data_IF_777095769421
#
_entry.id   IF_777095769421
#
_cell.length_a   1.000
_cell.length_b   1.000
_cell.length_c   1.000
_cell.angle_alpha   90.00
_cell.angle_beta   90.00
_cell.angle_gamma   90.00
#
_symmetry.space_group_name_H-M   'P 1'
#
loop_
_entity.id
_entity.type
_entity.pdbx_description
1 polymer ?
#
# COMPACT_ATOMS: atom_id res chain seq x y z
N UNK A 1 17.13 -9.48 19.78
CA UNK A 1 18.15 -8.40 19.78
C UNK A 1 17.75 -7.21 20.26
N UNK A 2 18.31 -6.86 21.59
CA UNK A 2 17.58 -5.64 22.01
C UNK A 2 18.53 -4.22 21.97
N UNK A 3 18.93 -2.99 21.63
CA UNK A 3 19.60 -2.29 21.23
C UNK A 3 18.82 -0.64 21.93
N UNK A 4 19.35 -0.40 23.02
CA UNK A 4 19.54 0.80 23.61
C UNK A 4 19.13 1.89 22.42
N UNK A 5 18.27 2.95 23.45
CA UNK A 5 18.15 3.95 22.37
C UNK A 5 19.43 5.19 22.55
N UNK A 6 19.58 5.91 21.31
CA UNK A 6 20.89 6.28 21.30
C UNK A 6 22.29 5.51 20.32
N UNK A 7 22.25 3.63 20.47
CA UNK A 7 22.94 3.61 19.97
C UNK A 7 23.05 3.18 18.42
N UNK A 8 23.79 3.01 17.85
CA UNK A 8 24.22 2.70 16.16
C UNK A 8 24.41 1.24 15.94
N UNK A 9 23.57 0.49 14.79
CA UNK A 9 23.94 -0.62 14.71
C UNK A 9 24.67 -0.40 13.12
N UNK A 10 25.67 -0.93 12.60
CA UNK A 10 26.28 -0.38 11.55
C UNK A 10 26.25 -2.25 10.78
N UNK A 11 25.40 -2.75 9.90
CA UNK A 11 25.36 -3.72 9.40
C UNK A 11 26.04 -3.84 7.85
N UNK A 12 27.03 -3.93 7.50
CA UNK A 12 27.46 -3.36 6.01
C UNK A 12 26.85 -4.67 5.09
N UNK A 13 26.67 -5.74 5.58
CA UNK A 13 25.98 -6.75 4.60
C UNK A 13 24.09 -6.89 4.92
N UNK A 14 23.51 -7.86 4.84
CA UNK A 14 22.23 -8.52 4.76
C UNK A 14 22.31 -8.92 6.19
N UNK A 15 21.54 -7.81 7.13
CA UNK A 15 20.87 -8.74 8.51
C UNK A 15 19.40 -9.39 8.38
N UNK A 16 19.97 -10.36 8.56
CA UNK A 16 18.80 -11.98 8.63
C UNK A 16 18.22 -12.14 10.00
N UNK A 17 16.55 -11.87 9.82
CA UNK A 17 15.62 -12.69 10.92
C UNK A 17 15.34 -13.77 10.70
N UNK A 18 15.80 -14.83 11.15
CA UNK A 18 15.40 -16.37 11.43
C UNK A 18 14.50 -16.58 12.77
N UNK A 19 14.18 -17.69 12.55
CA UNK A 19 13.76 -18.59 14.18
C UNK A 19 13.07 -17.88 14.92
N UNK A 20 12.25 -17.26 14.72
CA UNK A 20 11.66 -15.92 15.56
C UNK A 20 12.26 -15.22 16.33
N UNK A 21 13.15 -14.60 15.55
CA UNK A 21 13.99 -13.17 15.65
C UNK A 21 13.31 -12.12 15.88
N UNK A 22 13.71 -11.41 17.40
CA UNK A 22 12.86 -10.27 17.35
C UNK A 22 13.76 -9.12 17.50
N UNK A 23 13.79 -7.68 16.34
CA UNK A 23 14.51 -6.77 17.32
C UNK A 23 13.92 -5.46 17.83
N UNK A 24 14.63 -5.32 18.96
CA UNK A 24 13.70 -3.96 19.77
C UNK A 24 15.02 -2.87 19.77
N UNK A 25 14.34 -1.72 19.15
CA UNK A 25 15.48 -0.89 18.95
C UNK A 25 14.56 0.66 18.80
N UNK A 26 13.68 0.95 19.65
CA UNK A 26 13.10 2.10 19.86
C UNK A 26 14.39 2.82 20.25
N UNK A 27 14.33 4.38 19.11
CA UNK A 27 15.00 5.38 19.70
C UNK A 27 16.64 4.74 19.42
N UNK A 28 17.06 3.90 18.00
CA UNK A 28 18.52 3.19 18.05
C UNK A 28 18.07 3.06 16.52
N UNK A 29 19.25 4.12 15.81
CA UNK A 29 19.66 3.78 14.69
C UNK A 29 20.09 2.22 14.10
N UNK A 30 19.64 1.80 12.74
CA UNK A 30 20.48 0.73 11.99
C UNK A 30 20.61 1.37 10.73
N UNK A 31 22.33 0.82 10.45
CA UNK A 31 22.40 1.67 9.15
C UNK A 31 22.90 -0.15 8.45
N UNK A 32 22.18 -0.69 7.56
CA UNK A 32 22.05 -1.77 7.04
C UNK A 32 22.16 -1.80 5.49
N UNK A 33 22.90 -3.05 4.98
CA UNK A 33 23.36 -2.93 4.01
C UNK A 33 22.00 -3.82 2.76
N UNK A 34 21.16 -4.94 3.75
CA UNK A 34 19.97 -5.22 3.38
C UNK A 34 19.14 -5.67 4.59
N UNK A 35 18.05 -5.96 5.02
CA UNK A 35 17.35 -6.64 5.73
C UNK A 35 16.10 -7.78 4.63
N UNK A 36 16.74 -9.19 5.16
CA UNK A 36 16.28 -10.15 4.67
C UNK A 36 15.66 -10.77 5.87
N UNK A 37 14.18 -11.38 5.98
CA UNK A 37 13.77 -12.27 6.65
C UNK A 37 13.49 -13.36 5.95
N UNK A 38 13.75 -14.73 6.86
CA UNK A 38 14.23 -16.22 5.91
C UNK A 38 13.15 -16.95 6.61
N UNK A 39 12.81 -18.23 6.69
CA UNK A 39 11.95 -19.35 7.12
C UNK A 39 11.68 -19.47 8.37
N UNK A 40 10.68 -19.57 8.41
CA UNK A 40 10.59 -19.97 10.10
C UNK A 40 9.29 -19.90 11.06
N UNK A 41 9.27 -19.56 12.28
CA UNK A 41 7.58 -18.40 12.82
C UNK A 41 8.00 -16.84 12.80
N UNK A 42 7.19 -16.30 13.54
CA UNK A 42 6.86 -15.13 13.39
C UNK A 42 8.09 -14.58 14.11
N UNK A 43 8.39 -13.26 13.52
CA UNK A 43 9.50 -12.46 13.21
C UNK A 43 9.05 -11.53 13.39
N UNK A 44 10.35 -10.18 14.43
CA UNK A 44 9.02 -9.13 14.93
C UNK A 44 10.36 -7.69 15.08
N UNK A 45 10.07 -6.70 14.43
CA UNK A 45 11.09 -5.42 14.78
C UNK A 45 10.00 -4.35 15.50
N UNK A 46 10.89 -4.23 16.16
CA UNK A 46 9.85 -2.96 17.30
C UNK A 46 10.73 -1.81 17.22
N UNK A 47 10.32 -0.69 16.58
CA UNK A 47 10.56 0.76 16.75
C UNK A 47 11.75 0.93 16.24
N UNK A 48 12.77 2.39 16.16
CA UNK A 48 13.96 2.28 15.54
C UNK A 48 14.00 2.71 14.41
N UNK A 49 15.02 3.51 13.95
CA UNK A 49 15.10 3.96 12.46
C UNK A 49 16.64 3.06 11.85
N UNK A 50 16.01 3.03 10.53
CA UNK A 50 16.83 1.79 9.60
C UNK A 50 16.69 2.25 8.37
N UNK A 51 18.33 2.92 8.34
CA UNK A 51 18.57 3.35 6.50
C UNK A 51 19.25 1.66 5.84
N UNK A 52 18.65 1.23 5.12
CA UNK A 52 18.51 0.18 4.34
C UNK A 52 19.04 0.26 2.93
N UNK A 53 20.79 0.41 2.83
CA UNK A 53 20.90 0.68 1.56
C UNK A 53 20.31 0.14 0.24
N UNK A 54 20.11 -1.38 0.64
CA UNK A 54 19.91 -2.31 -0.64
C UNK A 54 18.15 -2.29 -0.45
N UNK A 55 18.23 -3.97 -0.24
CA UNK A 55 16.48 -4.21 -0.27
C UNK A 55 15.59 -4.53 1.15
N UNK A 56 14.70 -4.36 1.48
CA UNK A 56 14.30 -5.32 2.49
C UNK A 56 12.92 -6.39 1.74
N UNK A 57 13.47 -7.80 2.13
CA UNK A 57 12.84 -8.53 1.80
C UNK A 57 12.19 -9.55 2.93
N UNK A 58 10.53 -9.61 2.87
CA UNK A 58 10.16 -10.31 3.84
C UNK A 58 10.02 -11.79 2.80
N UNK A 59 9.89 -12.92 3.52
CA UNK A 59 10.25 -14.00 2.51
C UNK A 59 9.39 -15.54 3.12
N UNK A 60 8.42 -15.64 2.88
CA UNK A 60 8.79 -17.25 2.79
C UNK A 60 7.29 -18.00 3.76
N UNK A 61 6.27 -17.95 3.64
CA UNK A 61 5.48 -18.93 4.87
C UNK A 61 5.52 -18.40 5.96
N UNK A 62 5.77 -17.99 6.14
CA UNK A 62 5.93 -17.28 7.97
C UNK A 62 5.42 -16.01 7.98
N UNK A 63 4.38 -15.76 9.28
CA UNK A 63 4.36 -14.21 9.63
C UNK A 63 5.26 -13.11 9.93
N UNK A 64 5.62 -11.96 9.82
CA UNK A 64 6.61 -11.33 9.97
C UNK A 64 4.83 -10.20 10.72
N UNK A 65 5.68 -9.27 11.66
CA UNK A 65 5.58 -8.08 12.22
C UNK A 65 6.57 -6.99 12.10
N UNK A 66 6.43 -5.43 11.92
CA UNK A 66 6.93 -4.72 11.99
C UNK A 66 6.07 -3.22 13.19
N UNK A 67 6.73 -3.18 14.15
CA UNK A 67 5.35 -2.66 15.09
C UNK A 67 6.40 -0.95 15.56
N UNK A 68 6.00 0.18 15.29
CA UNK A 68 6.64 1.19 15.33
C UNK A 68 7.99 2.12 14.63
N UNK A 69 8.50 3.21 14.21
CA UNK A 69 9.62 3.75 14.31
C UNK A 69 9.62 3.68 12.43
N UNK A 70 10.76 3.54 11.65
CA UNK A 70 11.13 4.41 10.49
C UNK A 70 12.09 3.37 9.86
N UNK A 71 11.61 3.07 8.17
CA UNK A 71 12.33 2.36 7.78
C UNK A 71 12.66 3.02 6.52
N UNK A 72 13.66 3.49 5.78
CA UNK A 72 13.90 4.14 5.06
C UNK A 72 15.06 3.19 3.91
N UNK A 73 13.96 2.78 3.09
CA UNK A 73 14.45 1.77 1.62
C UNK A 73 14.95 2.66 0.34
N UNK A 74 16.51 2.14 0.21
CA UNK A 74 16.86 3.16 -0.79
C UNK A 74 16.34 1.66 -2.26
N UNK A 75 16.31 0.85 -2.22
CA UNK A 75 15.64 -0.57 -3.40
C UNK A 75 14.09 -0.35 -2.88
N UNK A 76 14.25 -1.81 -3.60
CA UNK A 76 12.91 -2.45 -3.42
C UNK A 76 12.42 -2.93 -1.80
N UNK A 77 11.02 -3.09 -1.73
CA UNK A 77 10.80 -3.64 -0.58
C UNK A 77 9.63 -4.62 -1.16
N UNK A 78 9.82 -5.82 -0.48
CA UNK A 78 9.08 -7.09 -1.04
C UNK A 78 8.58 -7.69 0.21
N UNK A 79 7.43 -7.47 0.39
CA UNK A 79 6.72 -8.59 1.43
C UNK A 79 5.85 -9.63 1.12
N UNK A 80 6.48 -11.34 1.13
CA UNK A 80 6.16 -11.87 0.75
C UNK A 80 5.63 -12.62 2.47
N UNK A 81 4.45 -13.63 2.68
CA UNK A 81 4.75 -14.60 3.32
C UNK A 81 3.04 -15.18 3.80
N UNK A 82 2.50 -15.56 4.55
CA UNK A 82 1.24 -15.80 5.80
C UNK A 82 0.61 -14.79 5.66
N UNK A 83 1.15 -13.88 6.67
CA UNK A 83 0.50 -12.96 7.34
C UNK A 83 1.93 -11.78 7.40
N UNK A 84 1.53 -10.48 6.94
CA UNK A 84 2.41 -9.61 7.12
C UNK A 84 1.76 -8.32 8.00
N UNK A 85 2.13 -7.73 9.63
CA UNK A 85 1.54 -6.90 10.09
C UNK A 85 2.27 -5.39 10.40
N UNK A 86 2.25 -4.55 10.03
CA UNK A 86 3.14 -3.44 9.65
C UNK A 86 2.07 -2.18 10.91
N UNK A 87 2.43 -1.32 11.68
CA UNK A 87 1.97 -0.99 12.78
C UNK A 87 2.90 0.48 13.31
N UNK A 88 1.90 1.58 13.45
CA UNK A 88 2.43 3.04 13.92
C UNK A 88 4.32 3.17 12.82
N UNK A 89 4.01 3.00 11.60
CA UNK A 89 4.99 2.85 10.27
C UNK A 89 5.11 4.21 10.08
N UNK A 90 6.97 4.38 9.92
CA UNK A 90 6.62 5.26 8.29
C UNK A 90 7.60 3.88 7.74
N UNK A 91 7.47 3.67 6.42
CA UNK A 91 8.33 3.36 5.47
C UNK A 91 8.31 4.11 3.83
N UNK A 92 9.60 4.51 4.08
CA UNK A 92 9.97 4.95 2.67
C UNK A 92 10.54 3.98 1.95
N UNK A 93 10.33 3.69 0.34
CA UNK A 93 11.12 2.60 -0.20
C UNK A 93 11.00 3.00 -1.63
N UNK A 94 12.12 2.36 -2.44
CA UNK A 94 11.71 2.69 -4.14
C UNK A 94 10.08 2.03 -4.89
N UNK A 95 10.24 0.95 -4.34
CA UNK A 95 8.85 0.44 -4.47
C UNK A 95 8.58 -0.51 -3.23
N UNK A 96 6.90 -0.78 -3.21
CA UNK A 96 6.87 -1.96 -2.16
C UNK A 96 5.87 -2.76 -3.30
N UNK A 97 6.30 -3.81 -3.48
CA UNK A 97 5.26 -5.38 -3.61
C UNK A 97 4.88 -6.31 -2.67
N UNK A 98 3.70 -6.40 -2.46
CA UNK A 98 3.46 -7.46 -1.36
C UNK A 98 2.31 -8.51 -2.44
N UNK A 99 2.72 -9.94 -1.76
CA UNK A 99 2.25 -11.20 -2.62
C UNK A 99 1.92 -12.01 -1.08
N UNK A 100 1.01 -11.98 -0.11
CA UNK A 100 0.61 -12.07 1.20
C UNK A 100 -0.79 -12.79 1.46
N UNK A 101 -0.90 -13.64 1.75
CA UNK A 101 -1.97 -14.52 2.23
C UNK A 101 -3.32 -13.36 2.90
N UNK A 102 -2.77 -12.71 4.13
CA UNK A 102 -3.57 -11.79 4.50
C UNK A 102 -2.15 -10.76 5.20
N UNK A 103 -2.27 -9.03 5.29
CA UNK A 103 -2.05 -8.23 5.71
C UNK A 103 -2.90 -7.28 6.34
N UNK A 104 -1.76 -6.52 7.48
CA UNK A 104 -2.69 -5.43 7.87
C UNK A 104 -1.81 -4.16 8.18
N UNK A 105 -1.98 -3.02 7.92
CA UNK A 105 -1.68 -2.02 8.41
C UNK A 105 -2.28 -0.70 8.98
N UNK A 106 -1.43 -0.44 9.99
CA UNK A 106 -2.68 0.09 11.55
C UNK A 106 -1.46 1.30 11.74
N UNK A 107 -2.11 2.96 11.08
CA UNK A 107 -1.20 3.75 11.51
C UNK A 107 -0.08 3.51 10.72
N UNK A 108 0.12 3.48 9.61
CA UNK A 108 1.07 2.89 8.65
C UNK A 108 1.32 4.22 7.46
N UNK A 109 2.24 5.35 7.55
CA UNK A 109 3.05 6.03 6.26
C UNK A 109 3.69 5.54 5.36
N UNK A 110 3.34 5.23 4.14
CA UNK A 110 4.30 4.47 3.05
C UNK A 110 4.65 5.51 1.99
N UNK A 111 5.65 5.61 1.78
CA UNK A 111 5.87 6.80 0.19
C UNK A 111 6.89 5.57 -0.26
N UNK A 112 6.35 5.50 -1.72
CA UNK A 112 7.04 4.89 -2.91
C UNK A 112 7.64 6.04 -3.98
N UNK A 113 8.92 5.80 -4.47
CA UNK A 113 9.04 6.45 -5.75
C UNK A 113 8.32 5.94 -6.90
N UNK A 114 8.72 4.89 -6.61
CA UNK A 114 7.88 3.79 -7.85
C UNK A 114 6.36 3.18 -7.74
N UNK A 115 6.24 2.27 -8.14
CA UNK A 115 4.64 1.29 -7.90
C UNK A 115 4.62 0.81 -6.46
N UNK A 116 3.84 0.60 -5.69
CA UNK A 116 2.69 0.30 -5.27
C UNK A 116 2.00 -0.94 -5.26
N UNK A 117 1.94 -1.97 -4.90
CA UNK A 117 1.39 -3.06 -4.77
C UNK A 117 0.92 -3.86 -3.55
N UNK A 118 -0.58 -4.03 -3.71
CA UNK A 118 -1.03 -4.30 -2.27
C UNK A 118 -1.88 -5.72 -3.44
N UNK A 119 -1.91 -6.46 -1.95
CA UNK A 119 -2.24 -7.67 -2.16
C UNK A 119 -3.05 -7.98 -0.87
N UNK A 120 -4.26 -8.47 -0.80
CA UNK A 120 -5.18 -8.61 0.36
C UNK A 120 -4.83 -8.26 1.92
N UNK A 121 -5.02 -6.42 2.03
CA UNK A 121 -4.57 -5.68 2.86
C UNK A 121 -5.62 -5.05 3.53
N UNK A 122 -5.39 -4.87 4.57
CA UNK A 122 -6.52 -4.61 5.52
C UNK A 122 -5.86 -2.91 5.89
N UNK A 123 -6.31 -2.30 5.85
CA UNK A 123 -6.12 -0.93 5.93
C UNK A 123 -6.52 0.33 6.76
N UNK A 124 -5.71 0.53 8.23
CA UNK A 124 -6.58 1.65 8.61
C UNK A 124 -5.86 2.83 9.01
N UNK A 125 -6.54 4.11 9.33
CA UNK A 125 -5.40 5.29 9.79
C UNK A 125 -4.28 5.67 9.34
N UNK A 126 -4.29 5.15 8.02
CA UNK A 126 -2.75 5.28 7.29
C UNK A 126 -2.76 5.91 5.98
N UNK A 127 -1.23 6.65 5.77
CA UNK A 127 -1.18 7.43 4.45
C UNK A 127 -0.44 6.73 3.49
N UNK A 128 -0.62 6.87 2.14
CA UNK A 128 0.16 6.22 1.17
C UNK A 128 -0.04 7.33 -0.14
N UNK A 129 1.69 7.55 -0.36
CA UNK A 129 1.67 8.65 -1.58
C UNK A 129 2.41 7.42 -2.32
N UNK A 130 2.36 7.18 -3.77
CA UNK A 130 2.86 6.91 -4.60
C UNK A 130 3.37 7.59 -5.85
N UNK A 131 4.79 7.92 -5.99
CA UNK A 131 5.26 8.21 -7.34
C UNK A 131 4.89 7.60 -8.48
N UNK A 132 4.92 6.20 -8.21
CA UNK A 132 4.36 5.24 -9.32
C UNK A 132 2.91 4.99 -9.22
N UNK A 133 2.28 3.89 -10.12
CA UNK A 133 1.19 3.47 -9.87
C UNK A 133 0.96 2.51 -8.82
N UNK A 134 -0.41 2.45 -8.16
CA UNK A 134 -1.01 1.89 -7.76
C UNK A 134 -1.68 0.45 -8.05
N UNK A 135 -1.17 -0.79 -7.61
CA UNK A 135 -1.90 -1.63 -8.01
C UNK A 135 -2.33 -2.86 -6.88
N UNK A 136 -3.71 -3.19 -7.30
CA UNK A 136 -4.75 -3.70 -6.55
C UNK A 136 -4.35 -5.75 -7.38
N UNK A 137 -3.22 -6.46 -6.76
CA UNK A 137 -2.68 -7.53 -7.61
C UNK A 137 -4.11 -8.96 -7.40
N UNK A 138 -4.00 -8.52 -6.12
CA UNK A 138 -5.33 -9.71 -5.61
C UNK A 138 -6.28 -9.64 -4.87
N UNK A 139 -7.09 -9.96 -4.75
CA UNK A 139 -7.96 -10.79 -3.52
C UNK A 139 -8.50 -9.38 -3.04
N UNK A 140 -9.17 -9.46 -1.80
CA UNK A 140 -9.74 -7.96 -1.28
C UNK A 140 -8.65 -6.77 -0.52
N UNK A 141 -8.90 -5.30 -0.99
CA UNK A 141 -7.91 -4.68 0.04
C UNK A 141 -9.33 -3.77 0.65
N UNK A 142 -8.99 -3.49 1.88
CA UNK A 142 -9.96 -2.36 1.99
C UNK A 142 -8.99 -1.65 3.08
N UNK A 143 -9.90 -0.34 2.83
CA UNK A 143 -8.87 0.92 3.88
C UNK A 143 -10.11 1.55 4.44
N UNK A 144 -9.75 2.01 5.65
CA UNK A 144 -10.67 2.60 6.73
C UNK A 144 -9.64 3.53 6.89
N UNK A 145 -10.87 4.91 7.00
CA UNK A 145 -10.30 6.25 7.65
C UNK A 145 -8.78 6.42 7.25
N UNK A 146 -8.16 6.05 5.49
CA UNK A 146 -6.98 6.61 4.81
C UNK A 146 -6.99 7.46 4.14
N UNK A 147 -5.50 7.52 3.55
CA UNK A 147 -5.55 8.50 2.50
C UNK A 147 -4.36 8.05 1.54
N UNK A 148 -4.58 8.23 0.07
CA UNK A 148 -4.01 7.50 -1.08
C UNK A 148 -3.92 9.03 -1.83
N UNK A 149 -2.79 9.25 -2.07
CA UNK A 149 -2.34 10.01 -3.22
C UNK A 149 -1.15 9.25 -4.31
N UNK A 150 -1.40 9.30 -5.68
CA UNK A 150 -1.46 8.05 -6.30
C UNK A 150 -1.03 8.57 -7.74
N UNK A 151 0.48 8.40 -7.90
CA UNK A 151 0.99 8.61 -9.04
C UNK A 151 1.48 10.44 -9.42
N UNK A 152 2.26 10.65 -8.04
CA UNK A 152 2.13 12.11 -7.67
C UNK A 152 3.58 12.26 -8.39
N UNK A 153 4.44 11.32 -9.05
CA UNK A 153 5.78 11.88 -9.86
C UNK A 153 5.56 11.73 -10.99
N UNK A 154 4.13 11.58 -11.32
CA UNK A 154 3.87 11.47 -12.94
C UNK A 154 3.40 12.54 -13.62
N UNK A 155 3.75 13.18 -14.72
CA UNK A 155 2.87 14.54 -15.64
C UNK A 155 2.45 14.17 -16.51
N UNK A 156 0.96 14.84 -16.56
CA UNK A 156 0.32 13.93 -17.88
C UNK A 156 0.82 14.38 -19.20
N UNK A 157 0.41 12.97 -20.14
CA UNK A 157 0.94 12.92 -21.51
C UNK A 157 1.50 11.71 -21.87
N UNK A 158 1.77 10.84 -21.13
CA UNK A 158 2.04 9.17 -21.17
C UNK A 158 1.27 8.41 -20.83
N UNK A 159 1.02 7.38 -21.27
CA UNK A 159 0.39 6.05 -20.96
C UNK A 159 0.32 5.81 -19.66
N UNK A 160 -0.32 6.45 -18.95
CA UNK A 160 -0.12 6.25 -17.24
C UNK A 160 -1.44 5.73 -16.50
N UNK A 161 -1.33 4.46 -15.75
CA UNK A 161 -2.46 4.61 -15.19
C UNK A 161 -1.98 4.55 -13.45
N UNK A 162 -3.01 5.78 -13.16
CA UNK A 162 -2.68 5.90 -11.33
C UNK A 162 -2.77 4.45 -10.63
N UNK A 163 -4.16 4.21 -11.03
CA UNK A 163 -4.56 2.93 -9.85
C UNK A 163 -4.94 1.66 -11.09
N UNK A 164 -4.08 0.51 -10.97
CA UNK A 164 -4.78 -0.82 -11.58
C UNK A 164 -4.79 -1.92 -11.01
N UNK A 165 -6.20 -1.95 -11.30
CA UNK A 165 -6.99 -3.72 -10.72
C UNK A 165 -7.20 -4.43 -11.20
N UNK A 166 -6.21 -4.78 -12.53
CA UNK A 166 -6.02 -6.09 -13.47
C UNK A 166 -5.52 -7.17 -12.85
N UNK A 167 -5.54 -7.64 -11.77
CA UNK A 167 -5.10 -8.89 -11.03
C UNK A 167 -6.65 -9.81 -10.57
N UNK A 168 -7.57 -9.00 -10.74
CA UNK A 168 -9.15 -8.93 -9.92
C UNK A 168 -8.91 -8.73 -8.77
N UNK A 169 -8.14 -8.12 -8.50
CA UNK A 169 -8.12 -7.46 -6.73
C UNK A 169 -9.76 -6.49 -6.62
N UNK A 170 -9.96 -6.35 -5.79
CA UNK A 170 -11.11 -5.45 -5.05
C UNK A 170 -10.57 -4.31 -4.34
N UNK A 171 -10.96 -2.90 -4.25
CA UNK A 171 -10.79 -1.85 -3.49
C UNK A 171 -11.76 -1.44 -2.87
N UNK A 172 -12.01 -1.15 -1.76
CA UNK A 172 -12.83 -1.07 -0.52
C UNK A 172 -12.06 0.36 0.47
N UNK A 173 -13.02 1.96 -0.12
CA UNK A 173 -12.75 2.57 0.99
C UNK A 173 -13.94 2.55 1.70
N UNK A 174 -13.81 3.06 3.03
CA UNK A 174 -14.41 3.08 4.13
C UNK A 174 -14.20 4.83 5.17
N UNK A 175 -15.44 5.17 5.49
CA UNK A 175 -15.13 5.69 6.88
C UNK A 175 -14.42 6.91 6.83
N UNK A 176 -14.33 7.64 5.91
CA UNK A 176 -13.66 9.03 5.43
C UNK A 176 -12.44 8.61 4.98
N UNK A 177 -12.44 7.83 4.49
CA UNK A 177 -11.20 7.10 3.18
C UNK A 177 -11.17 8.38 1.98
N UNK A 178 -9.56 8.84 1.64
CA UNK A 178 -9.58 9.90 0.75
C UNK A 178 -8.26 8.91 -0.69
N UNK A 179 -9.18 9.22 -1.64
CA UNK A 179 -7.75 8.41 -2.87
C UNK A 179 -8.23 9.80 -3.86
N UNK A 180 -6.82 10.68 -3.91
CA UNK A 180 -6.62 11.38 -5.55
C UNK A 180 -5.93 9.79 -6.24
N UNK A 181 -6.13 10.59 -7.30
CA UNK A 181 -5.30 9.21 -8.52
C UNK A 181 -5.06 10.50 -9.38
N UNK A 182 -4.16 10.52 -10.02
CA UNK A 182 -3.23 11.13 -11.25
C UNK A 182 -3.15 10.57 -12.01
N UNK A 183 -3.92 11.09 -13.54
CA UNK A 183 -4.40 10.11 -14.86
C UNK A 183 -5.66 9.29 -14.45
N UNK A 184 -5.35 7.57 -15.09
CA UNK A 184 -6.13 6.85 -15.61
C UNK A 184 -6.74 5.88 -14.47
N UNK A 185 -7.92 4.65 -14.21
CA UNK A 185 -7.98 4.34 -13.15
C UNK A 185 -8.42 3.22 -14.39
N UNK A 186 -8.33 1.44 -14.27
CA UNK A 186 -8.76 0.55 -14.88
C UNK A 186 -8.65 -1.15 -14.21
N UNK A 187 -9.72 -1.87 -15.37
CA UNK A 187 -10.08 -2.90 -14.47
C UNK A 187 -10.81 -2.72 -13.11
N UNK A 188 -11.70 -2.02 -12.81
CA UNK A 188 -11.96 -1.41 -11.42
C UNK A 188 -13.12 -2.18 -10.73
N UNK A 189 -12.60 -3.23 -9.88
CA UNK A 189 -13.62 -3.12 -8.68
C UNK A 189 -13.47 -2.35 -7.48
N UNK A 190 -14.27 -1.53 -7.86
CA UNK A 190 -14.04 -0.42 -6.52
C UNK A 190 -15.51 0.09 -5.86
N UNK A 191 -15.05 0.16 -4.67
CA UNK A 191 -16.31 0.11 -3.39
C UNK A 191 -16.15 1.79 -2.57
N UNK A 192 -16.90 2.59 -2.94
CA UNK A 192 -16.38 3.52 -2.08
C UNK A 192 -17.87 4.31 -1.16
N UNK A 193 -17.59 3.92 0.18
CA UNK A 193 -18.34 3.98 0.93
C UNK A 193 -18.37 5.14 2.33
N UNK A 194 -19.16 6.33 2.50
CA UNK A 194 -18.82 7.40 2.77
C UNK A 194 -17.04 8.15 2.89
N UNK A 195 -17.03 8.00 1.73
CA UNK A 195 -15.25 7.93 1.44
C UNK A 195 -15.10 8.83 0.28
N UNK A 196 -13.85 9.51 -0.37
CA UNK A 196 -14.10 10.21 -1.57
C UNK A 196 -13.06 10.03 -2.53
N UNK A 197 -13.08 9.95 -3.88
CA UNK A 197 -11.89 9.75 -4.91
C UNK A 197 -12.50 11.01 -6.19
N UNK A 198 -11.02 11.13 -6.04
CA UNK A 198 -10.53 12.28 -7.36
C UNK A 198 -9.83 11.23 -8.41
N UNK A 199 -10.09 11.46 -9.44
CA UNK A 199 -9.44 11.03 -10.90
C UNK A 199 -8.91 11.93 -11.98
N UNK A 200 -8.16 12.37 -11.79
CA UNK A 200 -7.75 13.35 -13.13
C UNK A 200 -7.51 12.92 -14.52
N UNK A 201 -7.72 11.51 -14.99
CA UNK A 201 -7.52 11.29 -16.38
C UNK A 201 -8.96 10.77 -16.07
N UNK A 202 -9.26 9.18 -17.10
CA UNK A 202 -10.25 8.56 -17.18
C UNK A 202 -10.46 7.53 -16.15
N UNK A 203 -11.82 6.53 -16.41
CA UNK A 203 -12.27 6.06 -15.53
C UNK A 203 -12.99 4.55 -16.65
N UNK A 204 -12.35 3.53 -16.77
CA UNK A 204 -12.15 2.78 -17.46
C UNK A 204 -12.59 1.49 -16.89
N UNK A 205 -13.64 0.86 -17.29
CA UNK A 205 -14.37 -0.48 -16.79
C UNK A 205 -14.85 -0.57 -17.67
N UNK A 206 -13.79 -1.61 -18.44
CA UNK A 206 -14.17 -2.82 -19.81
C UNK A 206 -14.43 -3.89 -19.50
N UNK A 207 -14.05 -4.52 -18.18
CA UNK A 207 -14.29 -5.94 -18.25
C UNK A 207 -16.21 -5.96 -17.25
N UNK A 208 -16.17 -6.81 -16.33
CA UNK A 208 -17.41 -6.95 -15.29
C UNK A 208 -17.57 -6.70 -13.86
N UNK A 209 -16.21 -5.85 -13.69
CA UNK A 209 -16.07 -5.63 -12.48
C UNK A 209 -17.05 -4.17 -11.89
N UNK A 210 -17.42 -4.08 -10.79
CA UNK A 210 -18.06 -3.27 -10.33
C UNK A 210 -18.12 -1.58 -9.85
N UNK A 211 -18.11 -0.33 -10.36
CA UNK A 211 -18.02 0.62 -8.98
C UNK A 211 -19.13 0.80 -8.55
N UNK A 212 -18.92 0.81 -7.10
CA UNK A 212 -20.58 0.89 -5.95
C UNK A 212 -19.96 2.27 -5.44
N UNK A 213 -21.14 3.62 -5.18
CA UNK A 213 -20.99 4.03 -4.52
C UNK A 213 -21.70 4.96 -3.16
N UNK A 214 -21.68 4.59 -1.66
CA UNK A 214 -22.85 4.49 -1.05
C UNK A 214 -22.46 6.04 0.48
N UNK A 215 -23.54 5.99 1.08
CA UNK A 215 -23.52 6.55 2.13
C UNK A 215 -22.60 7.93 2.27
N UNK A 216 -23.21 8.37 0.99
CA UNK A 216 -22.45 10.00 0.84
C UNK A 216 -20.61 10.05 0.61
N UNK A 217 -20.78 8.91 -0.11
CA UNK A 217 -19.34 9.02 -0.27
C UNK A 217 -19.57 9.28 -1.74
N UNK A 218 -18.13 10.26 -2.51
CA UNK A 218 -18.38 10.73 -3.78
C UNK A 218 -17.28 10.25 -4.63
N UNK A 219 -17.22 10.18 -6.00
CA UNK A 219 -16.21 9.89 -6.66
C UNK A 219 -16.36 10.79 -7.66
N UNK A 220 -15.07 11.49 -8.47
CA UNK A 220 -15.06 12.60 -9.34
C UNK A 220 -13.75 12.17 -10.73
N UNK A 221 -14.37 12.38 -11.67
CA UNK A 221 -13.85 11.74 -12.71
C UNK A 221 -13.64 12.80 -13.65
N UNK A 222 -12.25 13.32 -13.84
CA UNK A 222 -11.75 14.34 -15.00
C UNK A 222 -11.71 14.46 -16.06
N UNK A 223 -11.26 12.76 -16.69
CA UNK A 223 -11.56 12.34 -18.08
C UNK A 223 -12.94 11.44 -18.41
N UNK A 224 -12.24 10.84 -19.70
CA UNK A 224 -13.65 9.88 -20.12
C UNK A 224 -14.09 9.00 -19.01
N UNK A 225 -15.59 8.72 -18.78
CA UNK A 225 -15.74 8.03 -17.93
C UNK A 225 -16.28 6.47 -19.08
N UNK A 226 -15.73 5.63 -19.09
CA UNK A 226 -15.89 4.45 -19.98
C UNK A 226 -16.74 3.14 -19.22
N UNK A 227 -17.89 3.07 -18.83
CA UNK A 227 -18.40 1.94 -18.32
C UNK A 227 -18.88 0.80 -19.80
N UNK A 228 -18.42 0.53 -20.81
CA UNK A 228 -18.97 -0.35 -21.73
C UNK A 228 -18.50 -1.88 -21.60
N UNK A 229 -17.91 -2.65 -20.71
CA UNK A 229 -18.05 -3.48 -20.21
C UNK A 229 -19.65 -4.10 -19.74
N UNK A 230 -19.50 -5.40 -18.92
CA UNK A 230 -20.67 -5.86 -18.47
C UNK A 230 -20.86 -5.74 -16.77
N UNK A 231 -19.76 -4.78 -16.54
CA UNK A 231 -19.88 -4.39 -15.27
C UNK A 231 -20.96 -3.34 -14.69
N UNK A 232 -21.18 -3.02 -13.46
CA UNK A 232 -22.37 -2.43 -12.85
C UNK A 232 -21.65 -1.00 -11.93
N UNK A 233 -22.77 0.25 -12.81
CA UNK A 233 -22.07 1.36 -11.77
C UNK A 233 -23.45 1.71 -10.55
N UNK A 234 -23.15 1.80 -9.28
CA UNK A 234 -23.87 2.10 -8.76
C UNK A 234 -23.59 3.18 -7.89
N UNK A 235 -24.50 4.46 -7.72
CA UNK A 235 -24.89 5.33 -6.63
C UNK A 235 -26.19 5.28 -6.25
N UNK A 236 -25.64 5.27 -4.66
CA UNK A 236 -26.51 5.17 -4.34
C UNK A 236 -26.56 5.53 -2.18
N UNK A 237 -28.08 5.95 -1.68
CA UNK A 237 -27.82 6.10 -0.33
C UNK A 237 -27.06 7.25 -0.31
N UNK A 238 -27.15 8.58 -0.91
CA UNK A 238 -26.46 9.93 -0.91
C UNK A 238 -25.25 9.86 -2.04
N UNK A 239 -24.28 8.48 -1.98
CA UNK A 239 -23.47 8.47 -3.22
C UNK A 239 -23.39 9.05 -4.01
N UNK A 240 -22.62 9.65 -4.65
CA UNK A 240 -22.23 10.93 -6.09
C UNK A 240 -21.30 10.18 -7.13
N UNK A 241 -21.55 10.27 -8.18
CA UNK A 241 -20.32 9.59 -9.14
C UNK A 241 -20.80 11.68 -10.48
N UNK A 242 -19.45 12.22 -10.22
CA UNK A 242 -19.36 13.08 -11.41
C UNK A 242 -18.20 12.85 -12.32
N UNK A 243 -18.68 12.64 -13.48
CA UNK A 243 -18.30 13.31 -14.75
C UNK A 243 -17.78 13.95 -15.07
N UNK A 244 -16.53 15.17 -15.49
CA UNK A 244 -16.73 16.56 -16.15
C UNK A 244 -16.17 16.59 -17.55
#
# INVERSE_FOLDING_TARGET
MTVNPGVTVTVTGTLTLNNSATISGTGAIFNVGSISEGYGTLNTIEGGTYTISGTLTVGGGSAFTWDGGTANVTGATSLNGSTVRLENMTLNTASLAMNVSSSVMDAVDITTTGDLDLDQVTITNSAFESGGQLFISSGTTTADNSTFDLGTAHTAGSSFIGLNMNGGGSLYLSNGSQMDVIDSVVNNELHIDASDVVITGGFDNVGAEVLTVTNNGSIRVGGDYDNSGSGNTTASGGGVLFVD
#
